data_IF_331087954453
#
_entry.id   IF_331087954453
#
_cell.length_a   1.000
_cell.length_b   1.000
_cell.length_c   1.000
_cell.angle_alpha   90.00
_cell.angle_beta   90.00
_cell.angle_gamma   90.00
#
_symmetry.space_group_name_H-M   'P 1'
#
loop_
_entity.id
_entity.type
_entity.pdbx_description
1 polymer ?
#
# COMPACT_ATOMS: atom_id res chain seq x y z
N UNK A 1 -19.65 -15.69 -35.23
CA UNK A 1 -19.25 -14.14 -35.76
C UNK A 1 -19.43 -13.63 -33.79
N UNK A 2 -18.04 -13.42 -33.91
CA UNK A 2 -17.35 -12.56 -32.37
C UNK A 2 -18.24 -11.88 -31.95
N UNK A 3 -18.08 -11.91 -30.65
CA UNK A 3 -18.60 -10.79 -29.37
C UNK A 3 -18.30 -11.00 -28.07
N UNK A 4 -16.44 -11.41 -28.30
CA UNK A 4 -16.09 -10.71 -27.13
C UNK A 4 -16.40 -9.66 -26.45
N UNK A 5 -16.95 -9.16 -25.99
CA UNK A 5 -17.35 -7.93 -25.51
C UNK A 5 -15.88 -7.94 -24.21
N UNK A 6 -15.01 -7.19 -24.83
CA UNK A 6 -13.60 -7.14 -23.90
C UNK A 6 -14.07 -5.82 -23.31
N UNK A 7 -14.41 -6.34 -22.07
CA UNK A 7 -14.62 -5.39 -20.90
C UNK A 7 -13.36 -4.38 -20.39
N UNK A 8 -13.89 -3.28 -21.07
CA UNK A 8 -12.92 -2.27 -20.99
C UNK A 8 -12.78 -1.74 -19.01
N UNK A 9 -11.38 -1.96 -19.04
CA UNK A 9 -11.19 -1.49 -17.65
C UNK A 9 -11.34 -0.05 -17.53
N UNK A 10 -11.79 0.68 -16.16
CA UNK A 10 -11.79 1.99 -16.42
C UNK A 10 -10.94 2.66 -15.82
N UNK A 11 -10.80 3.43 -15.34
CA UNK A 11 -9.87 4.21 -14.35
C UNK A 11 -10.26 4.15 -12.82
N UNK A 12 -9.33 3.83 -11.81
CA UNK A 12 -9.86 4.35 -10.54
C UNK A 12 -8.74 5.02 -10.04
N UNK A 13 -8.91 5.88 -8.90
CA UNK A 13 -8.21 6.56 -7.96
C UNK A 13 -7.50 5.74 -7.03
N UNK A 14 -6.05 5.69 -6.86
CA UNK A 14 -5.38 4.93 -6.02
C UNK A 14 -4.77 5.98 -5.08
N UNK A 15 -4.91 5.63 -3.34
CA UNK A 15 -3.98 6.55 -2.35
C UNK A 15 -2.82 6.19 -3.09
N UNK A 16 -1.93 7.27 -2.03
CA UNK A 16 -0.66 7.03 -1.64
C UNK A 16 -0.19 5.52 -0.88
N UNK A 17 -0.91 5.42 -0.05
CA UNK A 17 -1.06 3.86 0.83
C UNK A 17 -0.92 2.96 0.11
N UNK A 18 -2.24 2.52 -1.20
CA UNK A 18 -2.06 1.68 -1.67
C UNK A 18 -0.52 1.20 -2.67
N UNK A 19 -0.36 2.57 -3.32
CA UNK A 19 1.18 2.34 -4.13
C UNK A 19 2.13 2.10 -2.90
N UNK A 20 2.25 2.55 -1.91
CA UNK A 20 3.29 1.83 -1.03
C UNK A 20 2.95 0.76 -0.82
N UNK A 21 2.06 0.07 -0.34
CA UNK A 21 1.55 -1.41 -0.12
C UNK A 21 1.88 -2.32 -1.05
N UNK A 22 1.70 -1.58 -2.58
CA UNK A 22 1.76 -2.52 -3.80
C UNK A 22 3.57 -2.79 -4.16
N UNK A 23 4.12 -1.76 -3.63
CA UNK A 23 5.90 -1.70 -3.84
C UNK A 23 6.18 -2.58 -2.65
N UNK A 24 5.62 -2.97 -1.38
CA UNK A 24 6.05 -3.56 -0.54
C UNK A 24 5.85 -4.95 -0.15
N UNK A 25 4.85 -5.37 -1.33
CA UNK A 25 4.23 -6.94 -0.85
C UNK A 25 5.93 -7.76 -1.34
N UNK A 26 5.05 -9.32 -0.65
CA UNK A 26 6.27 -10.13 -0.58
C UNK A 26 5.89 -11.55 -0.86
N UNK A 27 6.29 -12.38 -1.29
CA UNK A 27 5.96 -13.99 -1.44
C UNK A 27 6.87 -14.64 -0.73
N UNK A 28 8.35 -15.11 -1.30
CA UNK A 28 9.43 -15.77 -0.95
C UNK A 28 10.16 -14.61 -1.18
N UNK A 29 9.90 -13.50 -2.34
CA UNK A 29 10.80 -12.30 -2.45
C UNK A 29 10.19 -11.03 -2.83
N UNK A 30 10.28 -9.98 -2.89
CA UNK A 30 9.79 -8.89 -3.33
C UNK A 30 8.70 -9.41 -5.05
N UNK A 31 7.47 -9.10 -4.42
CA UNK A 31 6.77 -8.95 -6.12
C UNK A 31 7.10 -8.37 -6.85
N UNK A 32 8.12 -7.29 -6.60
CA UNK A 32 8.16 -6.42 -7.84
C UNK A 32 9.32 -6.68 -8.78
N UNK A 33 9.75 -8.11 -8.16
CA UNK A 33 10.70 -9.01 -9.55
C UNK A 33 9.85 -9.96 -10.30
N UNK A 34 8.29 -10.01 -9.84
CA UNK A 34 7.04 -10.39 -11.30
C UNK A 34 6.43 -9.95 -12.17
N UNK A 35 7.26 -10.47 -13.48
CA UNK A 35 7.24 -9.50 -14.75
C UNK A 35 5.30 -8.61 -14.80
N UNK A 36 4.55 -9.31 -14.64
CA UNK A 36 3.32 -8.99 -14.43
C UNK A 36 2.68 -8.36 -13.46
N UNK A 37 3.47 -8.16 -12.29
CA UNK A 37 2.59 -7.72 -11.00
C UNK A 37 2.63 -6.26 -11.19
N UNK A 38 3.43 -5.34 -10.75
CA UNK A 38 3.25 -3.75 -11.28
C UNK A 38 4.06 -3.45 -12.39
N UNK A 39 3.12 -2.45 -12.93
CA UNK A 39 3.17 -1.42 -13.76
C UNK A 39 3.11 -0.14 -13.45
N UNK A 40 4.81 0.55 -13.01
CA UNK A 40 4.41 1.69 -12.53
C UNK A 40 4.97 3.32 -13.25
N UNK A 41 4.17 3.66 -14.09
CA UNK A 41 4.34 4.89 -15.35
C UNK A 41 4.22 6.42 -14.53
N UNK A 42 5.19 6.89 -14.71
CA UNK A 42 5.70 7.91 -15.01
C UNK A 42 5.17 8.99 -15.68
N UNK A 43 4.53 9.95 -15.81
CA UNK A 43 4.06 10.99 -17.03
C UNK A 43 4.21 12.05 -17.22
N UNK A 44 5.06 12.29 -15.95
CA UNK A 44 6.00 14.01 -15.66
C UNK A 44 7.12 14.22 -16.81
N UNK A 45 7.68 15.14 -17.06
CA UNK A 45 8.52 15.76 -17.98
C UNK A 45 9.97 14.85 -17.77
N UNK A 46 10.89 15.33 -19.18
CA UNK A 46 12.09 14.25 -18.15
C UNK A 46 12.76 14.95 -17.48
N UNK A 47 12.78 16.14 -17.44
CA UNK A 47 13.56 16.82 -15.85
C UNK A 47 13.27 16.95 -14.81
N UNK A 48 11.75 16.77 -14.51
CA UNK A 48 11.25 16.01 -13.24
C UNK A 48 11.51 14.48 -12.98
N UNK A 49 11.09 13.95 -13.82
CA UNK A 49 11.77 12.25 -14.25
C UNK A 49 13.19 12.56 -13.19
N UNK A 50 14.07 13.17 -14.08
CA UNK A 50 15.60 12.50 -13.80
C UNK A 50 15.72 13.33 -12.55
N UNK A 51 15.13 14.56 -12.00
CA UNK A 51 15.52 15.04 -10.79
C UNK A 51 15.06 14.14 -9.77
N UNK A 52 14.07 13.41 -9.80
CA UNK A 52 13.58 12.44 -8.71
C UNK A 52 12.32 11.70 -9.09
N UNK A 53 11.95 10.19 -9.17
CA UNK A 53 10.68 9.56 -9.27
C UNK A 53 10.53 8.20 -8.17
N UNK A 54 9.42 8.08 -8.26
CA UNK A 54 8.93 6.73 -7.12
C UNK A 54 9.97 5.92 -8.01
N UNK A 55 10.39 4.79 -6.64
CA UNK A 55 11.14 3.55 -7.16
C UNK A 55 10.28 2.77 -8.26
N UNK A 56 10.81 1.98 -9.20
CA UNK A 56 10.78 1.03 -9.88
C UNK A 56 9.63 1.97 -11.25
N UNK A 57 9.61 3.15 -11.51
CA UNK A 57 8.49 3.89 -12.17
C UNK A 57 9.40 3.98 -13.34
N UNK A 58 8.19 3.83 -14.53
CA UNK A 58 9.16 3.78 -15.81
C UNK A 58 8.92 5.02 -16.54
N UNK A 59 9.34 6.31 -16.94
CA UNK A 59 9.44 7.32 -17.82
C UNK A 59 7.99 7.17 -18.96
N UNK A 60 7.09 7.56 -19.45
CA UNK A 60 6.52 7.51 -20.41
C UNK A 60 6.73 8.75 -21.47
N UNK A 61 6.96 8.12 -22.53
CA UNK A 61 7.35 9.14 -23.76
C UNK A 61 6.26 9.43 -24.60
N UNK A 62 5.65 10.53 -24.97
CA UNK A 62 5.07 11.55 -25.57
C UNK A 62 5.40 11.46 -26.77
N UNK A 63 4.89 11.06 -28.26
CA UNK A 63 5.12 11.60 -29.96
C UNK A 63 3.97 12.03 -30.34
N UNK A 64 3.88 12.85 -31.05
CA UNK A 64 2.97 13.51 -31.76
C UNK A 64 1.44 13.43 -30.23
N UNK A 65 1.69 13.71 -29.43
CA UNK A 65 0.55 13.96 -28.60
C UNK A 65 0.20 12.53 -28.15
N UNK A 66 0.79 11.28 -28.54
CA UNK A 66 0.54 10.23 -28.19
C UNK A 66 1.18 9.89 -27.45
N UNK A 67 0.70 9.01 -26.25
CA UNK A 67 1.88 8.09 -24.89
C UNK A 67 2.06 6.85 -26.20
N UNK A 68 3.62 7.13 -25.32
CA UNK A 68 4.67 5.46 -26.18
C UNK A 68 4.34 4.62 -24.96
N UNK A 69 3.66 3.55 -25.28
CA UNK A 69 3.53 2.26 -23.79
C UNK A 69 4.99 1.50 -24.29
N UNK A 70 5.81 1.05 -23.23
CA UNK A 70 6.93 0.67 -22.94
C UNK A 70 6.48 -0.72 -23.55
N UNK A 71 7.63 -1.53 -24.81
CA UNK A 71 6.89 -2.64 -24.98
C UNK A 71 7.49 -4.09 -24.14
N UNK A 72 7.86 -3.54 -23.76
CA UNK A 72 8.35 -4.44 -22.21
C UNK A 72 7.42 -4.86 -21.77
N UNK A 73 6.42 -4.40 -21.46
CA UNK A 73 5.01 -5.12 -20.52
C UNK A 73 4.23 -5.13 -21.27
N UNK A 74 3.60 -6.43 -20.96
CA UNK A 74 1.86 -6.93 -20.88
C UNK A 74 1.09 -6.52 -20.29
N UNK A 75 0.78 -4.91 -21.05
CA UNK A 75 -0.67 -4.80 -19.91
C UNK A 75 -1.78 -5.73 -19.95
N UNK A 76 -1.82 -6.55 -20.70
CA UNK A 76 -3.50 -7.73 -20.42
C UNK A 76 -3.33 -8.15 -19.68
N UNK A 77 -1.99 -8.62 -18.90
CA UNK A 77 -1.47 -9.86 -18.11
C UNK A 77 -1.11 -8.72 -17.19
N UNK A 78 -0.77 -7.81 -16.55
CA UNK A 78 -0.47 -6.43 -15.38
C UNK A 78 -1.35 -6.57 -14.24
N UNK A 79 -1.08 -7.51 -13.72
CA UNK A 79 -2.21 -7.27 -12.10
C UNK A 79 -2.27 -5.61 -11.52
N UNK A 80 -1.10 -4.80 -11.02
CA UNK A 80 -1.45 -3.62 -11.21
C UNK A 80 -0.81 -2.85 -11.95
N UNK A 81 -1.67 -1.41 -12.37
CA UNK A 81 -1.30 -0.51 -13.33
C UNK A 81 -1.30 0.72 -12.83
N UNK A 82 -0.05 1.40 -12.56
CA UNK A 82 -0.51 2.85 -11.72
C UNK A 82 0.49 3.68 -12.48
N UNK A 83 -0.37 4.74 -12.91
CA UNK A 83 0.02 6.47 -13.52
C UNK A 83 0.04 7.30 -12.59
N UNK A 84 0.77 8.29 -12.35
CA UNK A 84 1.00 9.39 -12.20
C UNK A 84 1.53 10.45 -12.83
N UNK A 85 1.37 11.70 -12.68
CA UNK A 85 1.70 13.05 -13.08
C UNK A 85 1.93 13.58 -11.70
N UNK A 86 2.61 15.05 -11.17
CA UNK A 86 2.64 15.65 -10.20
C UNK A 86 1.82 15.90 -9.00
N UNK A 87 0.36 15.80 -9.77
CA UNK A 87 -0.57 16.33 -8.41
C UNK A 87 -2.25 15.91 -9.08
N UNK A 88 -2.36 15.24 -9.96
CA UNK A 88 -3.84 14.72 -10.06
C UNK A 88 -4.21 13.75 -9.10
N UNK A 89 -5.40 14.86 -8.93
CA UNK A 89 -6.24 14.48 -7.52
C UNK A 89 -7.84 13.95 -7.67
N UNK A 90 -8.18 14.08 -9.07
CA UNK A 90 -9.71 13.72 -9.71
C UNK A 90 -9.51 12.87 -10.96
N UNK A 91 -10.49 12.16 -11.33
CA UNK A 91 -11.06 11.65 -12.50
C UNK A 91 -11.30 12.32 -13.46
N UNK A 92 -12.03 13.71 -12.91
CA UNK A 92 -12.80 14.85 -13.58
C UNK A 92 -11.83 15.69 -13.86
N UNK A 93 -12.25 16.89 -15.47
CA UNK A 93 -11.65 17.51 -16.23
C UNK A 93 -11.63 18.82 -15.21
N UNK A 94 -10.12 19.23 -15.23
CA UNK A 94 -10.35 20.43 -14.73
C UNK A 94 -9.90 21.71 -15.01
N UNK A 95 -10.36 22.65 -14.50
CA UNK A 95 -10.60 23.98 -15.46
C UNK A 95 -8.89 24.42 -15.62
N UNK A 96 -8.33 24.95 -16.26
CA UNK A 96 -7.13 25.88 -16.52
C UNK A 96 -7.47 27.28 -16.08
N UNK A 97 -7.15 27.42 -15.21
CA UNK A 97 -6.88 29.38 -14.79
C UNK A 97 -5.59 29.96 -15.52
N UNK A 98 -5.58 30.27 -16.55
CA UNK A 98 -4.41 31.10 -17.56
C UNK A 98 -3.71 31.95 -16.49
N UNK A 99 -2.32 31.80 -15.93
CA UNK A 99 -1.78 33.05 -15.09
C UNK A 99 -1.98 34.18 -16.02
N UNK A 100 -2.48 35.10 -15.50
CA UNK A 100 -2.18 36.61 -15.72
C UNK A 100 -1.26 37.21 -16.02
N UNK A 101 -0.58 37.08 -17.38
CA UNK A 101 0.42 38.09 -17.84
C UNK A 101 -0.23 37.68 -19.30
N UNK A 102 -0.55 39.53 -19.67
CA UNK A 102 -0.97 39.80 -20.75
C UNK A 102 -1.86 40.21 -21.44
N UNK A 103 -2.33 41.58 -20.68
CA UNK A 103 -3.32 42.21 -21.47
C UNK A 103 -2.92 42.72 -22.97
N UNK A 104 -3.96 42.52 -24.10
CA UNK A 104 -4.70 43.51 -24.92
C UNK A 104 -5.31 42.71 -25.58
N UNK A 105 -6.38 43.27 -25.62
CA UNK A 105 -7.35 43.44 -26.67
C UNK A 105 -8.38 41.77 -27.30
N UNK A 106 -9.80 41.94 -26.92
CA UNK A 106 -10.98 41.23 -27.25
C UNK A 106 -10.76 41.26 -28.70
N UNK A 107 -11.04 39.74 -29.06
CA UNK A 107 -12.45 39.01 -29.49
C UNK A 107 -12.39 37.66 -29.93
N UNK A 108 -13.37 36.92 -29.36
CA UNK A 108 -13.85 35.48 -29.55
C UNK A 108 -13.60 34.58 -28.74
N UNK A 109 -14.72 33.65 -28.44
CA UNK A 109 -15.19 32.91 -27.24
C UNK A 109 -13.86 31.99 -26.76
N UNK A 110 -14.02 32.30 -25.80
CA UNK A 110 -12.89 31.49 -24.49
C UNK A 110 -13.50 29.93 -24.51
N UNK A 111 -12.83 29.25 -25.58
CA UNK A 111 -12.96 27.86 -24.93
C UNK A 111 -12.37 27.43 -23.80
N UNK A 112 -12.77 27.49 -23.36
CA UNK A 112 -12.23 26.81 -21.90
C UNK A 112 -11.79 25.19 -22.12
N UNK A 113 -10.68 25.02 -22.63
CA UNK A 113 -10.44 23.58 -22.22
C UNK A 113 -10.30 22.84 -21.35
N UNK A 114 -11.35 22.11 -21.41
CA UNK A 114 -11.60 21.12 -20.25
C UNK A 114 -10.58 19.94 -20.54
N UNK A 115 -9.21 20.22 -20.19
CA UNK A 115 -7.95 19.10 -20.16
C UNK A 115 -7.85 18.29 -19.24
N UNK A 116 -8.23 16.94 -19.07
CA UNK A 116 -7.88 16.08 -17.90
C UNK A 116 -6.15 15.94 -17.75
N UNK A 117 -6.11 15.67 -16.53
CA UNK A 117 -4.72 15.66 -16.13
C UNK A 117 -4.09 14.73 -16.68
N UNK A 118 -2.05 14.87 -17.12
CA UNK A 118 -1.45 14.08 -17.82
C UNK A 118 -1.49 12.61 -17.69
N UNK A 119 -1.66 12.47 -16.06
CA UNK A 119 -2.18 11.06 -15.92
C UNK A 119 -3.69 10.41 -16.31
N UNK A 120 -4.57 10.94 -16.40
CA UNK A 120 -5.71 10.96 -16.74
C UNK A 120 -5.67 10.53 -17.89
N UNK A 121 -5.33 11.33 -18.86
CA UNK A 121 -5.06 11.13 -20.52
C UNK A 121 -4.53 9.99 -20.73
N UNK A 122 -3.22 9.68 -20.08
CA UNK A 122 -2.41 8.42 -20.24
C UNK A 122 -2.60 7.08 -19.91
N UNK A 123 -3.49 7.48 -18.68
CA UNK A 123 -4.35 5.86 -18.27
C UNK A 123 -5.64 5.59 -18.41
N UNK A 124 -6.38 7.16 -19.94
CA UNK A 124 -7.49 6.52 -20.65
C UNK A 124 -6.83 5.98 -21.71
N UNK A 125 -5.71 6.69 -22.66
CA UNK A 125 -5.37 5.29 -23.42
C UNK A 125 -4.68 3.85 -23.09
N UNK A 126 -4.44 3.73 -21.86
CA UNK A 126 -3.87 2.59 -21.39
C UNK A 126 -5.26 1.55 -21.00
N UNK A 127 -6.58 1.81 -20.75
CA UNK A 127 -7.64 1.58 -20.00
C UNK A 127 -8.30 0.64 -21.03
N UNK A 128 -7.77 0.19 -22.41
CA UNK A 128 -8.24 -0.27 -23.52
C UNK A 128 -6.96 -1.61 -23.39
N UNK A 129 -5.87 -1.58 -23.05
CA UNK A 129 -5.15 -2.70 -22.87
C UNK A 129 -5.05 -3.37 -21.59
N UNK A 130 -5.63 -3.11 -20.95
CA UNK A 130 -5.33 -3.55 -19.56
C UNK A 130 -6.67 -4.51 -19.21
N UNK A 131 -6.82 -5.75 -18.74
CA UNK A 131 -7.81 -6.40 -18.00
C UNK A 131 -8.00 -5.84 -16.52
N UNK A 132 -7.56 -5.41 -15.74
CA UNK A 132 -7.41 -4.82 -14.79
C UNK A 132 -7.75 -2.90 -14.39
N UNK A 133 -8.40 -2.52 -13.61
CA UNK A 133 -8.85 -0.72 -14.05
C UNK A 133 -7.23 -0.24 -13.67
N UNK A 134 -6.50 1.13 -14.60
CA UNK A 134 -5.90 1.70 -14.54
C UNK A 134 -5.92 2.15 -12.93
N UNK A 135 -4.93 2.86 -12.37
CA UNK A 135 -4.94 3.20 -11.37
C UNK A 135 -4.40 4.49 -11.00
N UNK A 136 -4.70 5.47 -10.85
CA UNK A 136 -4.25 7.09 -10.85
C UNK A 136 -3.88 7.21 -9.57
N UNK A 137 -2.68 7.47 -9.63
CA UNK A 137 -2.11 8.19 -8.20
C UNK A 137 -2.73 9.45 -7.90
N UNK A 138 -3.67 9.40 -6.74
CA UNK A 138 -4.10 10.36 -6.10
C UNK A 138 -2.97 11.73 -5.32
N UNK A 139 -3.05 12.70 -5.85
CA UNK A 139 -2.16 13.77 -5.52
C UNK A 139 -0.75 13.78 -6.40
N UNK A 140 -0.49 12.59 -7.15
CA UNK A 140 0.56 12.61 -8.22
C UNK A 140 1.76 12.19 -7.03
N UNK A 141 3.04 12.65 -7.86
CA UNK A 141 4.50 12.38 -7.75
C UNK A 141 4.75 13.57 -5.88
N UNK A 142 4.38 14.50 -6.09
CA UNK A 142 4.06 15.50 -5.39
C UNK A 142 3.81 15.22 -3.55
N UNK A 143 2.20 14.65 -3.36
CA UNK A 143 1.60 13.46 -2.81
C UNK A 143 2.44 12.44 -1.58
N UNK A 144 2.82 11.29 -2.78
CA UNK A 144 3.47 10.52 -2.67
C UNK A 144 4.83 10.56 -2.19
N UNK A 145 5.79 11.38 -2.67
CA UNK A 145 6.71 11.75 -2.06
C UNK A 145 7.12 12.54 -0.79
N UNK A 146 6.08 13.77 -0.66
CA UNK A 146 6.38 13.82 0.47
C UNK A 146 5.80 13.25 1.47
N UNK A 147 4.83 11.86 1.42
CA UNK A 147 4.99 11.27 2.61
C UNK A 147 6.00 9.81 2.56
N UNK A 148 6.32 9.47 1.58
CA UNK A 148 7.43 8.27 1.47
C UNK A 148 8.50 8.70 0.77
N UNK A 149 9.51 9.52 1.49
CA UNK A 149 10.01 10.27 0.70
C UNK A 149 11.52 9.68 0.48
N UNK A 150 11.72 8.09 1.56
CA UNK A 150 12.73 7.19 1.64
C UNK A 150 12.18 6.63 0.27
N UNK A 151 10.95 6.33 -0.68
CA UNK A 151 10.87 5.40 -1.80
C UNK A 151 11.00 6.66 -3.06
N UNK A 152 11.52 7.60 -3.44
CA UNK A 152 12.28 8.31 -4.24
C UNK A 152 13.52 7.87 -4.77
N UNK A 153 13.84 8.16 -6.10
CA UNK A 153 15.09 7.61 -6.98
C UNK A 153 15.27 8.61 -7.27
N UNK A 154 16.65 8.94 -8.30
CA UNK A 154 17.13 9.10 -9.37
C UNK A 154 17.53 8.10 -10.29
N UNK A 155 17.90 6.83 -9.89
CA UNK A 155 18.43 5.64 -10.46
C UNK A 155 17.71 5.16 -11.39
N UNK A 156 17.29 4.45 -12.45
CA UNK A 156 16.36 3.28 -12.97
C UNK A 156 16.83 1.71 -12.35
N UNK A 157 15.61 1.78 -11.79
CA UNK A 157 15.37 0.48 -11.07
C UNK A 157 14.42 -0.70 -11.77
N UNK A 158 14.81 -1.59 -12.62
CA UNK A 158 13.72 -2.37 -13.70
C UNK A 158 14.76 -3.13 -13.82
N UNK A 159 16.36 -3.45 -13.24
CA UNK A 159 16.81 -4.90 -14.02
C UNK A 159 15.96 -5.73 -12.38
N UNK A 160 16.28 -7.23 -13.08
CA UNK A 160 15.81 -8.28 -12.19
C UNK A 160 16.86 -8.51 -11.31
N UNK A 161 17.89 -7.80 -10.89
CA UNK A 161 19.22 -8.29 -9.80
C UNK A 161 18.80 -7.12 -8.77
N UNK A 162 18.51 -5.54 -9.38
CA UNK A 162 18.20 -4.59 -8.23
C UNK A 162 16.56 -5.22 -7.78
N UNK A 163 16.05 -5.39 -8.80
CA UNK A 163 14.87 -5.84 -8.12
C UNK A 163 14.55 -6.80 -7.27
N UNK A 164 15.28 -7.57 -6.97
CA UNK A 164 15.90 -8.62 -6.23
C UNK A 164 16.64 -8.49 -5.04
N UNK A 165 17.30 -7.49 -5.18
CA UNK A 165 18.10 -6.50 -4.08
C UNK A 165 17.37 -5.49 -3.12
N UNK A 166 15.89 -5.34 -3.28
CA UNK A 166 15.21 -4.37 -3.40
C UNK A 166 14.61 -5.09 -1.45
N UNK A 167 14.57 -4.16 -0.63
CA UNK A 167 13.92 -4.89 0.75
C UNK A 167 12.81 -4.17 1.23
N UNK A 168 11.65 -4.79 1.08
CA UNK A 168 10.33 -4.45 1.42
C UNK A 168 10.73 -3.89 2.31
N UNK A 169 9.56 -2.90 2.81
CA UNK A 169 9.07 -1.75 3.95
C UNK A 169 7.84 -2.56 4.38
N UNK A 170 7.51 -2.80 6.01
CA UNK A 170 6.45 -3.39 6.33
C UNK A 170 5.08 -2.90 5.35
N UNK A 171 4.46 -3.41 5.64
CA UNK A 171 3.00 -3.03 5.51
C UNK A 171 2.07 -2.30 6.37
N UNK A 172 1.90 -1.35 5.64
CA UNK A 172 1.18 -0.43 5.67
C UNK A 172 -0.33 -0.30 6.15
N UNK A 173 -1.06 -0.78 7.42
CA UNK A 173 -2.04 -1.12 7.85
C UNK A 173 -3.57 0.16 8.11
N UNK A 174 -2.82 0.98 9.29
CA UNK A 174 -3.14 2.12 9.17
C UNK A 174 -2.35 3.44 8.78
N UNK A 175 -2.45 4.16 7.42
CA UNK A 175 -1.76 5.86 7.04
C UNK A 175 -1.38 6.40 8.11
N UNK A 176 0.48 6.14 8.10
CA UNK A 176 1.09 6.75 9.05
C UNK A 176 1.50 6.70 10.17
N UNK A 177 0.35 5.29 11.19
CA UNK A 177 0.48 4.97 12.29
C UNK A 177 0.40 3.49 12.54
N UNK A 178 0.59 2.68 11.35
CA UNK A 178 0.39 1.13 12.22
C UNK A 178 0.74 0.62 11.28
N UNK A 179 1.47 -0.62 11.18
CA UNK A 179 2.72 -1.30 10.37
C UNK A 179 2.42 -2.53 10.56
N UNK A 180 2.83 -3.79 9.80
CA UNK A 180 2.66 -5.09 9.67
C UNK A 180 3.83 -5.58 9.35
N UNK A 181 4.89 -5.88 10.27
CA UNK A 181 6.34 -6.44 9.31
C UNK A 181 6.66 -7.71 9.92
N UNK A 182 8.05 -7.82 9.78
CA UNK A 182 8.57 -9.43 10.02
C UNK A 182 10.18 -8.71 10.78
N UNK A 183 10.30 -9.95 11.57
CA UNK A 183 11.56 -9.83 12.60
C UNK A 183 12.61 -9.19 11.85
N UNK A 184 12.73 -9.40 10.78
CA UNK A 184 14.13 -8.64 10.08
C UNK A 184 13.81 -7.27 9.58
N UNK A 185 12.62 -6.74 9.63
CA UNK A 185 11.90 -5.63 9.14
C UNK A 185 12.57 -4.68 10.45
N UNK A 186 12.12 -5.29 11.79
CA UNK A 186 11.92 -4.95 13.19
C UNK A 186 12.96 -4.24 13.75
N UNK A 187 14.37 -5.79 12.74
CA UNK A 187 15.65 -4.96 13.35
C UNK A 187 16.53 -4.26 12.41
N UNK A 188 15.94 -3.54 11.41
CA UNK A 188 16.72 -2.52 10.51
C UNK A 188 16.64 -1.06 10.42
N UNK A 189 17.35 -0.32 10.97
CA UNK A 189 17.74 0.70 11.79
C UNK A 189 16.98 1.81 10.56
N UNK A 190 17.15 1.27 9.32
CA UNK A 190 16.59 2.58 8.64
C UNK A 190 15.09 1.91 8.70
N UNK A 191 14.76 0.96 8.45
CA UNK A 191 13.29 1.05 8.65
C UNK A 191 12.95 1.97 9.70
N UNK A 192 13.23 2.00 11.06
CA UNK A 192 12.86 2.28 12.35
C UNK A 192 12.87 3.72 11.75
N UNK A 193 14.09 4.42 11.49
CA UNK A 193 14.66 5.81 11.23
C UNK A 193 13.46 6.31 9.99
N UNK A 194 13.39 5.71 8.17
CA UNK A 194 12.31 6.16 7.66
C UNK A 194 10.91 5.98 7.85
N UNK A 195 10.05 5.60 9.22
CA UNK A 195 9.04 4.88 9.40
C UNK A 195 8.75 5.82 10.25
N UNK A 196 9.41 6.51 11.34
CA UNK A 196 10.07 6.91 12.56
C UNK A 196 8.95 5.73 13.57
N UNK A 197 9.16 4.42 13.74
CA UNK A 197 8.65 3.75 14.70
C UNK A 197 9.44 4.37 15.80
N UNK A 198 8.28 4.48 16.95
CA UNK A 198 8.32 4.74 17.95
C UNK A 198 7.47 3.66 19.02
N UNK A 199 7.42 2.66 18.88
CA UNK A 199 6.47 1.61 19.69
C UNK A 199 6.27 0.17 18.74
N UNK A 200 6.22 -0.85 19.77
CA UNK A 200 6.80 -1.83 18.82
C UNK A 200 5.99 -2.98 19.89
N UNK A 201 5.35 -4.03 18.64
CA UNK A 201 4.69 -4.98 19.62
C UNK A 201 5.14 -6.54 18.63
N UNK A 202 6.35 -7.11 19.49
CA UNK A 202 6.60 -8.12 18.97
C UNK A 202 5.42 -9.54 19.40
N UNK A 203 5.14 -10.37 18.68
CA UNK A 203 4.42 -11.74 18.82
C UNK A 203 5.53 -12.83 18.60
N UNK A 204 6.18 -12.81 18.77
CA UNK A 204 6.97 -14.24 18.67
C UNK A 204 8.09 -14.33 20.05
N UNK A 205 9.17 -15.71 19.42
CA UNK A 205 9.76 -16.10 20.50
C UNK A 205 11.18 -14.87 20.53
N UNK A 206 11.73 -14.66 19.49
CA UNK A 206 12.73 -13.80 19.17
C UNK A 206 12.92 -12.46 20.07
N UNK A 207 14.09 -12.54 20.60
CA UNK A 207 14.75 -10.72 21.14
C UNK A 207 15.50 -10.34 20.08
N UNK A 208 15.06 -9.14 19.88
CA UNK A 208 16.18 -8.14 18.81
C UNK A 208 16.40 -7.10 19.47
N UNK A 209 18.17 -6.44 19.19
CA UNK A 209 19.22 -5.71 19.83
C UNK A 209 18.33 -4.63 20.15
N UNK A 210 17.55 -3.43 19.07
CA UNK A 210 16.14 -2.71 19.67
C UNK A 210 15.52 -2.78 21.06
N UNK A 211 15.62 -3.61 21.48
CA UNK A 211 14.26 -4.20 22.02
C UNK A 211 15.12 -4.16 23.74
N UNK A 212 16.04 -3.59 24.28
CA UNK A 212 16.51 -4.09 25.78
C UNK A 212 15.60 -3.41 26.71
N UNK A 213 14.61 -3.83 27.83
CA UNK A 213 14.00 -3.74 28.36
C UNK A 213 12.78 -1.97 28.31
N UNK A 214 12.73 -1.74 28.19
CA UNK A 214 12.06 -0.38 27.32
C UNK A 214 10.33 -0.54 27.35
N UNK A 215 9.32 -1.19 28.55
CA UNK A 215 8.80 -1.56 28.79
C UNK A 215 7.64 -0.62 28.22
N UNK A 216 7.69 1.01 28.06
CA UNK A 216 6.90 2.13 27.79
C UNK A 216 6.76 1.92 25.96
N UNK A 217 7.91 1.30 25.29
CA UNK A 217 8.02 0.84 23.87
C UNK A 217 7.85 -0.03 23.48
N UNK A 218 8.40 -1.22 23.80
CA UNK A 218 7.75 -2.97 23.89
C UNK A 218 6.50 -3.52 24.26
N UNK A 219 5.73 -3.54 23.31
CA UNK A 219 5.01 -5.44 24.63
C UNK A 219 5.67 -6.30 23.69
N UNK A 220 6.23 -7.26 24.09
CA UNK A 220 6.72 -8.61 23.69
C UNK A 220 5.82 -9.65 24.32
N UNK A 221 5.13 -10.04 23.25
CA UNK A 221 3.91 -11.70 23.51
C UNK A 221 4.77 -12.85 22.86
N UNK A 222 5.45 -13.34 23.91
CA UNK A 222 6.10 -14.68 23.60
C UNK A 222 5.30 -15.90 23.49
N UNK A 223 4.65 -15.97 21.92
CA UNK A 223 4.06 -17.06 21.09
C UNK A 223 4.89 -17.79 20.31
N UNK A 224 4.69 -19.31 20.25
CA UNK A 224 5.39 -19.98 19.91
C UNK A 224 4.16 -19.83 18.17
N UNK A 225 5.35 -20.14 16.84
CA UNK A 225 4.30 -20.10 15.86
C UNK A 225 4.20 -21.65 15.62
N UNK A 226 2.97 -22.31 16.83
CA UNK A 226 2.61 -23.75 16.04
C UNK A 226 1.05 -23.60 16.40
N UNK A 227 0.64 -24.83 16.01
CA UNK A 227 -0.83 -25.36 16.03
C UNK A 227 -1.62 -24.87 17.84
N UNK A 228 -1.33 -24.98 18.73
CA UNK A 228 -1.45 -24.63 20.18
C UNK A 228 -1.02 -23.31 20.34
N UNK A 229 -0.63 -22.16 19.46
CA UNK A 229 -0.74 -20.99 19.95
C UNK A 229 -1.81 -20.03 20.36
N UNK A 230 -1.75 -20.05 21.57
CA UNK A 230 -2.92 -18.74 22.37
C UNK A 230 -2.32 -17.64 22.61
N UNK A 231 -2.95 -16.43 21.82
CA UNK A 231 -2.88 -15.06 21.59
C UNK A 231 -4.42 -14.47 23.10
N UNK A 232 -5.33 -15.92 22.72
CA UNK A 232 -6.62 -14.29 23.32
C UNK A 232 -6.17 -14.13 24.71
N UNK A 233 -5.84 -14.91 25.74
CA UNK A 233 -5.10 -14.29 26.95
C UNK A 233 -4.47 -12.92 27.09
N UNK A 234 -3.58 -12.29 25.73
CA UNK A 234 -3.34 -11.23 25.81
C UNK A 234 -3.75 -10.16 25.07
N UNK A 235 -4.93 -10.51 23.84
CA UNK A 235 -5.57 -9.84 23.32
C UNK A 235 -6.39 -8.23 24.36
N UNK A 236 -6.93 -8.22 24.94
CA UNK A 236 -6.96 -6.82 25.45
C UNK A 236 -5.79 -6.10 26.56
N UNK A 237 -4.47 -6.20 26.55
CA UNK A 237 -3.49 -5.59 26.77
C UNK A 237 -2.79 -5.21 25.55
N UNK A 238 -2.78 -6.23 24.43
CA UNK A 238 -2.34 -6.01 23.28
C UNK A 238 -3.03 -4.61 22.48
N UNK A 239 -4.52 -4.58 23.20
CA UNK A 239 -5.17 -3.47 21.94
C UNK A 239 -5.10 -2.39 22.56
N UNK A 240 -5.24 -2.47 24.19
CA UNK A 240 -5.14 -1.18 25.08
C UNK A 240 -3.33 -0.56 25.09
N UNK A 241 -2.20 -1.16 24.82
CA UNK A 241 -1.14 -0.89 24.32
C UNK A 241 -0.78 0.18 23.22
N UNK A 242 -1.65 -0.48 21.94
CA UNK A 242 -1.64 0.26 20.65
C UNK A 242 -2.30 1.23 20.85
N UNK A 243 -4.06 1.27 21.59
CA UNK A 243 -4.13 2.52 21.72
C UNK A 243 -3.74 3.43 22.34
N UNK A 244 -3.17 3.65 23.32
CA UNK A 244 -2.16 4.56 23.99
C UNK A 244 -1.63 4.85 22.98
N UNK A 245 -0.62 4.45 21.93
CA UNK A 245 0.63 4.87 21.33
C UNK A 245 -0.15 5.77 20.17
N UNK A 246 -1.37 4.93 19.86
CA UNK A 246 -1.94 6.15 18.41
C UNK A 246 -2.72 7.36 19.06
N UNK A 247 -2.96 7.34 20.57
CA UNK A 247 -3.32 8.34 21.29
C UNK A 247 -2.29 9.67 21.33
N UNK A 248 -1.30 9.11 21.77
CA UNK A 248 0.32 9.66 21.63
C UNK A 248 1.01 10.07 20.29
N UNK A 249 -0.02 9.63 19.36
CA UNK A 249 0.66 10.04 18.09
C UNK A 249 2.00 9.61 18.00
N UNK A 250 2.57 8.05 18.47
CA UNK A 250 3.18 6.72 18.07
C UNK A 250 3.27 6.30 16.59
N UNK A 251 4.07 6.10 16.01
CA UNK A 251 4.28 5.16 15.05
C UNK A 251 4.71 3.87 15.22
N UNK A 252 3.45 2.93 15.10
CA UNK A 252 3.66 1.34 16.03
C UNK A 252 4.06 0.51 14.47
N UNK A 253 4.76 -0.80 15.12
CA UNK A 253 5.61 -1.60 14.07
C UNK A 253 5.44 -2.97 14.83
N UNK A 254 4.01 -3.76 14.40
CA UNK A 254 3.37 -5.19 15.06
C UNK A 254 4.46 -5.59 13.90
N UNK A 255 4.92 -6.99 14.44
CA UNK A 255 5.85 -8.26 13.73
C UNK A 255 6.14 -9.30 14.89
N UNK A 256 6.23 -10.21 14.11
CA UNK A 256 6.08 -12.00 14.48
C UNK A 256 7.80 -12.57 13.63
N UNK A 257 8.19 -13.32 13.68
CA UNK A 257 8.99 -13.62 12.98
C UNK A 257 8.77 -13.59 11.44
N UNK A 258 7.74 -14.06 10.50
CA UNK A 258 7.90 -13.74 9.21
C UNK A 258 6.58 -12.65 8.52
N UNK A 259 6.01 -11.98 10.04
CA UNK A 259 4.41 -11.04 9.94
C UNK A 259 3.30 -11.56 8.87
N UNK A 260 3.21 -12.79 8.70
CA UNK A 260 2.16 -13.73 8.06
C UNK A 260 1.10 -14.28 9.26
N UNK A 261 1.63 -15.15 10.06
CA UNK A 261 0.76 -15.67 10.90
C UNK A 261 -0.11 -15.15 11.84
N UNK A 262 1.03 -14.62 13.48
CA UNK A 262 0.59 -14.38 14.67
C UNK A 262 0.75 -13.06 15.07
N UNK A 263 1.36 -11.92 13.93
CA UNK A 263 1.08 -10.76 14.00
C UNK A 263 0.54 -9.79 13.43
N UNK A 264 -0.01 -11.08 12.31
CA UNK A 264 -1.50 -10.75 11.38
C UNK A 264 -2.83 -10.59 12.63
N UNK A 265 -2.81 -11.91 13.13
CA UNK A 265 -3.76 -12.30 13.76
C UNK A 265 -3.91 -10.69 15.30
N UNK A 266 -2.64 -10.37 15.52
CA UNK A 266 -2.93 -8.96 16.49
C UNK A 266 -3.20 -7.83 15.97
N UNK A 267 -2.34 -7.70 15.05
CA UNK A 267 -3.29 -6.57 13.78
C UNK A 267 -5.01 -6.80 13.82
N UNK A 268 -5.34 -7.89 13.46
CA UNK A 268 -6.85 -8.32 12.80
C UNK A 268 -7.48 -7.95 14.78
N UNK A 269 -7.16 -8.42 15.78
CA UNK A 269 -8.29 -8.07 16.64
C UNK A 269 -7.81 -6.80 17.46
N UNK A 270 -6.54 -6.28 16.96
CA UNK A 270 -6.98 -4.67 17.36
C UNK A 270 -7.97 -3.65 16.40
N UNK A 271 -8.29 -4.20 15.00
CA UNK A 271 -8.73 -3.41 14.22
C UNK A 271 -10.42 -3.55 14.26
N UNK A 272 -10.45 -5.18 14.95
CA UNK A 272 -11.67 -5.55 15.23
C UNK A 272 -12.50 -4.62 16.68
N UNK A 273 -11.31 -4.59 17.62
CA UNK A 273 -11.10 -3.61 18.91
C UNK A 273 -11.90 -2.02 18.29
N UNK A 274 -10.39 -1.40 18.03
CA UNK A 274 -10.83 -0.49 17.37
C UNK A 274 -11.57 0.39 16.85
N UNK A 275 -12.11 -0.30 15.78
CA UNK A 275 -13.13 -0.02 15.03
C UNK A 275 -14.63 -0.64 15.24
N UNK A 276 -14.55 -1.16 16.40
CA UNK A 276 -15.73 -2.44 16.49
C UNK A 276 -16.35 -2.66 15.43
N UNK A 277 -15.82 -3.82 14.75
CA UNK A 277 -15.97 -4.25 13.33
C UNK A 277 -15.57 -5.63 13.40
N UNK A 278 -16.28 -6.44 12.26
CA UNK A 278 -16.05 -7.78 12.44
C UNK A 278 -15.53 -8.21 11.94
N UNK A 279 -14.62 -9.74 12.46
CA UNK A 279 -13.55 -10.16 11.80
C UNK A 279 -13.01 -10.18 10.34
N UNK A 280 -14.35 -10.38 9.72
CA UNK A 280 -14.32 -10.50 8.19
C UNK A 280 -13.96 -9.13 7.61
N UNK A 281 -14.08 -7.90 7.99
CA UNK A 281 -14.27 -6.39 7.67
C UNK A 281 -12.98 -5.75 7.72
N UNK A 282 -12.17 -6.55 9.09
CA UNK A 282 -10.83 -6.37 9.37
C UNK A 282 -10.26 -7.38 8.54
N UNK A 283 -10.66 -8.53 8.15
CA UNK A 283 -9.61 -9.20 7.44
C UNK A 283 -9.62 -8.90 6.00
N UNK A 284 -10.74 -8.67 5.54
CA UNK A 284 -10.67 -7.49 4.00
C UNK A 284 -9.93 -6.61 4.09
N UNK A 285 -9.80 -5.69 4.97
CA UNK A 285 -8.77 -4.74 5.38
C UNK A 285 -7.16 -5.21 5.08
N UNK A 286 -7.00 -6.40 6.17
CA UNK A 286 -5.62 -6.39 6.23
C UNK A 286 -4.90 -7.53 4.90
N UNK A 287 -6.03 -7.88 4.42
CA UNK A 287 -5.48 -8.80 3.21
C UNK A 287 -5.36 -7.58 2.18
N UNK A 288 -5.88 -6.59 2.22
CA UNK A 288 -5.53 -5.34 0.72
C UNK A 288 -4.45 -4.86 1.13
N UNK A 289 -4.19 -5.12 2.21
CA UNK A 289 -3.20 -4.00 2.87
C UNK A 289 -1.86 -4.88 2.35
N UNK A 290 -2.28 -6.55 3.07
CA UNK A 290 -0.92 -7.31 2.93
C UNK A 290 -1.25 -8.63 2.38
N UNK A 291 -1.44 -8.98 1.38
CA UNK A 291 -1.71 -10.42 0.36
C UNK A 291 -1.39 -11.71 1.05
N UNK A 292 -0.14 -11.82 1.09
CA UNK A 292 0.12 -13.06 2.06
C UNK A 292 0.03 -13.39 3.17
N UNK A 293 -0.65 -12.62 3.92
CA UNK A 293 -1.14 -12.76 5.43
C UNK A 293 -2.20 -14.33 5.20
N UNK A 294 -1.50 -15.03 6.03
CA UNK A 294 -2.36 -16.35 6.09
C UNK A 294 -2.30 -17.15 7.63
N UNK A 295 -2.86 -16.49 8.81
CA UNK A 295 -3.39 -16.79 10.12
C UNK A 295 -3.66 -18.07 10.16
N UNK A 296 -3.02 -19.23 11.21
CA UNK A 296 -3.74 -20.53 11.40
C UNK A 296 -5.06 -20.89 11.95
N UNK A 297 -5.46 -21.26 11.61
CA UNK A 297 -7.47 -22.30 11.90
C UNK A 297 -7.21 -22.14 13.16
N UNK A 298 -6.43 -22.13 14.40
CA UNK A 298 -6.42 -22.19 15.55
C UNK A 298 -6.68 -21.00 16.16
N UNK A 299 -5.34 -19.55 15.27
CA UNK A 299 -5.78 -18.39 16.02
C UNK A 299 -7.20 -17.67 15.19
N UNK A 300 -7.44 -18.02 14.32
CA UNK A 300 -8.96 -17.56 13.32
C UNK A 300 -10.01 -17.87 14.64
N UNK A 301 -9.96 -19.07 14.54
CA UNK A 301 -11.26 -19.32 16.01
C UNK A 301 -10.43 -18.69 17.10
N UNK A 302 -9.73 -18.16 17.70
CA UNK A 302 -9.02 -17.19 18.69
C UNK A 302 -9.94 -15.63 18.72
N UNK A 303 -9.70 -15.63 17.48
CA UNK A 303 -10.12 -14.30 17.06
C UNK A 303 -11.57 -14.00 16.47
N UNK A 304 -12.21 -15.72 16.27
CA UNK A 304 -14.22 -15.28 16.26
C UNK A 304 -14.57 -15.57 17.20
N UNK A 305 -13.46 -15.82 18.87
CA UNK A 305 -14.29 -15.93 20.11
C UNK A 305 -14.36 -13.96 20.35
N UNK A 306 -13.23 -13.30 19.84
CA UNK A 306 -12.57 -12.24 20.53
C UNK A 306 -13.88 -11.41 19.61
N UNK A 307 -14.43 -11.26 18.58
CA UNK A 307 -15.46 -10.81 18.38
C UNK A 307 -16.42 -10.87 18.76
N UNK A 308 -17.02 -12.07 19.43
CA UNK A 308 -18.03 -11.95 20.77
C UNK A 308 -17.83 -11.50 21.57
N UNK A 309 -17.07 -11.09 22.25
CA UNK A 309 -16.16 -10.39 23.16
C UNK A 309 -16.37 -8.60 22.79
N UNK A 310 -16.16 -8.21 21.49
CA UNK A 310 -16.57 -7.27 20.98
C UNK A 310 -18.14 -6.35 21.01
N UNK A 311 -18.48 -8.05 20.15
CA UNK A 311 -19.49 -6.87 19.38
C UNK A 311 -20.92 -8.24 19.95
N UNK A 312 -21.07 -8.46 21.30
CA UNK A 312 -21.74 -9.68 21.81
C UNK A 312 -22.12 -10.85 20.76
N UNK A 313 -21.69 -10.92 19.88
CA UNK A 313 -22.06 -12.39 19.34
C UNK A 313 -20.73 -12.56 18.00
N UNK A 314 -20.90 -13.41 17.55
CA UNK A 314 -19.97 -13.86 16.47
C UNK A 314 -20.51 -13.74 15.06
N UNK A 315 -19.98 -13.11 14.07
CA UNK A 315 -20.85 -12.60 12.73
C UNK A 315 -20.22 -13.20 11.71
N UNK A 316 -19.32 -13.63 11.73
CA UNK A 316 -18.09 -14.20 11.01
C UNK A 316 -18.55 -15.54 10.65
N UNK A 317 -18.81 -16.12 9.14
CA UNK A 317 -18.56 -17.15 9.58
C UNK A 317 -16.86 -17.79 9.15
N UNK A 318 -15.68 -18.40 10.08
CA UNK A 318 -14.53 -18.97 9.89
C UNK A 318 -14.52 -20.02 8.93
N UNK A 319 -15.65 -20.78 8.62
CA UNK A 319 -15.51 -21.76 7.09
C UNK A 319 -15.76 -21.33 6.21
N UNK A 320 -16.32 -20.03 6.00
CA UNK A 320 -16.12 -19.16 4.87
C UNK A 320 -14.64 -18.69 4.19
N UNK A 321 -14.23 -19.75 2.57
CA UNK A 321 -12.81 -19.50 2.45
C UNK A 321 -12.71 -18.08 1.60
N UNK A 322 -13.66 -16.98 1.96
CA UNK A 322 -13.46 -15.70 1.71
C UNK A 322 -13.06 -15.11 3.06
N UNK A 323 -13.25 -15.86 4.17
CA UNK A 323 -12.28 -15.11 5.47
C UNK A 323 -11.45 -15.81 5.39
#
# INVERSE_FOLDING_TARGET
MDATRTRMAGLVLCEPTELYNILNQVTKLSRLTEPNYLCLLDVRSKREYDESHVITAHRVKKRANEYLIPESVDLECVRHCVVYDNNTSTLEIIFRRETEEEELEISDKSRRELVPGAAVECGRALAALTRHPVCILRGGYERFSATYHFLRTQKIIWMPQELDAFQPYPAEIIPGKLYLGNFRQACDPKIQKDLKIKAHVNVSMETGPFFVDDSDKLLHIKIEDSPEANISPFLRHLCHFLEIHLQLGSVILVFSTLGINRGCVAVLAFLMHWNEQTLKKSWAHVKKCKNNVHPSQGLVAQLSEWEKVILGDSVTDILDPLC
#
